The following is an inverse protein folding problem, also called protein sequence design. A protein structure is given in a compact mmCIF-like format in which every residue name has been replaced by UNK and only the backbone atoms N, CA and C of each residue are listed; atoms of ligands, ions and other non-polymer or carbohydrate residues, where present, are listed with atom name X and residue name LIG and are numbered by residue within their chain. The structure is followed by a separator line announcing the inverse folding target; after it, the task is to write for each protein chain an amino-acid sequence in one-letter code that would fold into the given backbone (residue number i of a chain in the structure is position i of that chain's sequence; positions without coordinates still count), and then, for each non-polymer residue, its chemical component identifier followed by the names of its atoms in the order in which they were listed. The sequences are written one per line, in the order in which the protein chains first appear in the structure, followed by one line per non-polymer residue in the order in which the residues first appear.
data_IF_801699580400
#
_entry.id   IF_801699580400
#
_cell.length_a   1.000
_cell.length_b   1.000
_cell.length_c   1.000
_cell.angle_alpha   90.00
_cell.angle_beta   90.00
_cell.angle_gamma   90.00
#
_symmetry.space_group_name_H-M   'P 1'
#
loop_
_entity.id
_entity.type
_entity.pdbx_description
1 polymer ?
#
# COMPACT_ATOMS: atom_id res chain seq x y z
N UNK A 1 -15.51 36.85 2.81
CA UNK A 1 -14.07 35.46 2.11
C UNK A 1 -12.77 34.69 3.21
N UNK A 2 -13.15 35.76 4.45
CA UNK A 2 -12.29 34.24 5.73
C UNK A 2 -13.06 33.14 6.02
N UNK A 3 -14.16 32.86 5.37
CA UNK A 3 -15.14 31.65 6.19
C UNK A 3 -15.04 30.40 4.72
N UNK A 4 -14.73 30.90 3.67
CA UNK A 4 -14.79 29.82 2.37
C UNK A 4 -13.48 29.49 2.44
N UNK A 5 -12.24 30.23 2.66
CA UNK A 5 -11.00 30.19 2.87
C UNK A 5 -10.89 28.26 4.19
N UNK A 6 -11.24 28.40 5.29
CA UNK A 6 -11.59 27.93 6.24
C UNK A 6 -12.41 26.36 5.81
N UNK A 7 -13.31 26.62 5.07
CA UNK A 7 -14.19 25.32 4.70
C UNK A 7 -13.16 24.70 3.48
N UNK A 8 -12.58 25.01 2.51
CA UNK A 8 -11.86 24.39 1.70
C UNK A 8 -10.42 23.67 2.11
N UNK A 9 -9.83 24.75 3.43
CA UNK A 9 -8.61 23.66 4.19
C UNK A 9 -9.31 22.21 4.99
N UNK A 10 -10.40 22.72 5.32
CA UNK A 10 -11.41 21.76 6.27
C UNK A 10 -11.61 20.17 5.10
N UNK A 11 -12.38 20.69 4.10
CA UNK A 11 -12.44 19.58 3.40
C UNK A 11 -11.11 19.23 2.85
N UNK A 12 -10.35 19.65 2.32
CA UNK A 12 -8.45 19.46 2.12
C UNK A 12 -8.23 17.86 3.26
N UNK A 13 -8.38 18.21 4.63
CA UNK A 13 -7.48 17.97 5.71
C UNK A 13 -8.40 16.44 6.07
N UNK A 14 -10.11 16.29 5.34
CA UNK A 14 -10.81 15.14 5.50
C UNK A 14 -10.61 14.55 4.38
N UNK A 15 -10.14 14.96 3.19
CA UNK A 15 -9.51 13.94 2.41
C UNK A 15 -8.05 13.30 2.08
N UNK A 16 -6.89 14.35 3.11
CA UNK A 16 -5.99 13.20 3.60
C UNK A 16 -5.97 12.41 4.41
N UNK A 17 -7.02 12.38 5.34
CA UNK A 17 -7.01 11.25 6.23
C UNK A 17 -7.50 9.75 5.65
N UNK A 18 -7.80 9.23 4.42
CA UNK A 18 -8.51 8.47 3.58
C UNK A 18 -7.24 7.51 3.03
N UNK A 19 -6.12 8.16 3.43
CA UNK A 19 -4.83 7.34 3.26
C UNK A 19 -4.43 5.78 4.12
N UNK A 20 -5.31 5.37 4.92
CA UNK A 20 -5.22 4.43 5.34
C UNK A 20 -5.71 2.91 5.03
N UNK A 21 -5.92 3.28 3.61
CA UNK A 21 -6.17 1.57 2.96
C UNK A 21 -5.45 0.87 3.15
N UNK A 22 -5.21 0.23 4.10
CA UNK A 22 -3.93 -1.27 4.26
C UNK A 22 -4.84 -2.64 3.77
N UNK A 23 -4.71 -3.17 2.89
CA UNK A 23 -4.82 -4.35 2.81
C UNK A 23 -4.39 -5.34 2.61
N UNK A 24 -3.92 -6.54 3.47
CA UNK A 24 -3.51 -8.00 4.04
C UNK A 24 -4.17 -9.07 3.25
N UNK A 25 -3.19 -9.19 2.42
CA UNK A 25 -3.09 -10.83 1.66
C UNK A 25 -2.69 -12.45 2.57
N UNK A 26 -3.10 -12.86 3.21
CA UNK A 26 -2.34 -13.71 4.08
C UNK A 26 -2.67 -15.34 3.01
N UNK A 27 -0.94 -15.83 3.03
CA UNK A 27 -1.34 -17.11 1.93
C UNK A 27 -0.82 -18.41 2.52
N UNK A 28 -1.33 -19.56 2.42
CA UNK A 28 -1.45 -20.68 3.23
C UNK A 28 -2.05 -20.89 4.22
N UNK A 29 -1.29 -20.72 5.54
CA UNK A 29 -1.69 -20.86 6.58
C UNK A 29 -1.22 -19.96 7.81
N UNK A 30 -1.21 -18.92 7.08
CA UNK A 30 -0.49 -17.96 7.82
C UNK A 30 -2.12 -17.17 8.57
N UNK A 31 -2.33 -17.13 9.83
CA UNK A 31 -3.28 -16.33 10.27
C UNK A 31 -2.86 -15.20 11.12
N UNK A 32 -3.48 -14.23 11.25
CA UNK A 32 -3.44 -12.50 11.12
C UNK A 32 -2.99 -12.42 13.12
N UNK A 33 -3.11 -13.74 13.73
CA UNK A 33 -2.14 -13.11 14.91
C UNK A 33 -0.98 -13.58 15.18
N UNK A 34 -0.61 -14.90 14.27
CA UNK A 34 0.61 -15.35 13.64
C UNK A 34 2.02 -14.04 14.00
N UNK A 35 3.14 -14.13 14.95
CA UNK A 35 4.15 -13.40 15.07
C UNK A 35 4.85 -13.01 13.49
N UNK A 36 5.07 -12.10 13.54
CA UNK A 36 5.37 -11.25 12.04
C UNK A 36 7.08 -10.86 11.70
N UNK A 37 7.94 -11.24 11.20
CA UNK A 37 9.15 -10.51 10.72
C UNK A 37 8.94 -9.91 9.36
N UNK A 38 8.83 -8.45 9.18
CA UNK A 38 9.20 -7.83 8.23
C UNK A 38 10.57 -8.37 7.33
N UNK A 39 10.13 -9.06 6.16
CA UNK A 39 11.27 -9.48 5.39
C UNK A 39 11.93 -8.47 3.96
N UNK A 40 10.67 -7.96 3.65
CA UNK A 40 11.08 -6.94 2.70
C UNK A 40 10.05 -5.92 2.10
N UNK A 41 10.65 -4.77 2.03
CA UNK A 41 9.08 -3.92 1.49
C UNK A 41 9.95 -3.95 0.16
N UNK A 42 8.73 -3.47 -0.94
CA UNK A 42 8.94 -2.84 -2.64
C UNK A 42 7.52 -1.96 -2.57
N UNK A 43 8.01 -0.80 -3.45
CA UNK A 43 7.43 0.07 -4.25
C UNK A 43 6.47 -0.90 -5.55
N UNK A 44 5.41 -0.52 -5.57
CA UNK A 44 4.77 -1.09 -6.84
C UNK A 44 4.31 0.24 -7.43
N UNK A 45 4.36 0.30 -8.46
CA UNK A 45 4.53 1.51 -9.54
C UNK A 45 2.73 0.66 -11.04
N UNK A 46 1.72 1.37 -10.41
CA UNK A 46 1.03 1.51 -10.74
C UNK A 46 0.72 3.07 -11.81
N UNK A 47 -0.29 2.82 -12.82
CA UNK A 47 -0.55 3.83 -13.59
C UNK A 47 -2.58 3.80 -13.53
N UNK A 48 -3.07 5.17 -13.73
CA UNK A 48 -4.07 5.06 -13.54
C UNK A 48 -5.27 4.16 -12.71
N UNK A 49 -4.83 4.67 -11.33
CA UNK A 49 -5.54 4.02 -9.90
C UNK A 49 -5.56 2.82 -10.23
N UNK A 50 -4.08 1.82 -10.68
CA UNK A 50 -4.14 0.27 -10.89
C UNK A 50 -4.66 -0.06 -11.84
N UNK A 51 -4.63 0.62 -12.79
CA UNK A 51 -5.19 -0.25 -13.75
C UNK A 51 -4.13 -0.83 -15.00
N UNK A 52 -3.21 -0.46 -14.92
CA UNK A 52 -1.74 -0.57 -15.60
C UNK A 52 -0.64 -0.51 -14.76
N UNK A 53 -0.19 -1.78 -14.50
CA UNK A 53 1.58 -1.67 -13.97
C UNK A 53 2.21 -1.39 -14.76
N UNK A 54 3.34 -0.53 -14.32
CA UNK A 54 4.28 -0.19 -14.86
C UNK A 54 5.85 -0.99 -14.55
N UNK A 55 5.89 -1.67 -14.00
CA UNK A 55 6.90 -2.33 -13.69
C UNK A 55 6.16 -4.30 -13.65
N UNK A 56 7.42 -5.07 -13.87
CA UNK A 56 6.29 -6.58 -14.16
C UNK A 56 6.14 -7.28 -13.19
N UNK A 57 5.18 -8.16 -13.30
CA UNK A 57 4.31 -8.45 -11.92
C UNK A 57 5.96 -9.02 -10.32
N UNK A 58 4.78 -8.47 -9.64
CA UNK A 58 5.00 -9.42 -8.25
C UNK A 58 5.36 -10.62 -8.30
N UNK A 59 6.29 -10.80 -7.69
CA UNK A 59 7.08 -12.24 -8.23
C UNK A 59 6.88 -12.27 -6.33
N UNK A 60 6.28 -12.92 -5.40
CA UNK A 60 6.37 -12.78 -4.23
C UNK A 60 7.89 -14.02 -4.09
N UNK A 61 8.10 -14.96 -4.84
CA UNK A 61 8.84 -15.58 -4.54
C UNK A 61 9.85 -15.25 -4.37
N UNK A 62 10.77 -13.63 -5.12
CA UNK A 62 11.89 -13.15 -4.69
C UNK A 62 11.67 -12.49 -4.08
N UNK A 63 11.11 -12.18 -2.50
CA UNK A 63 10.84 -11.78 -1.51
C UNK A 63 10.69 -12.24 -0.42
N UNK A 64 9.75 -13.72 -0.69
CA UNK A 64 9.72 -14.35 0.29
C UNK A 64 10.55 -16.15 0.36
N UNK A 65 10.92 -16.27 -1.16
CA UNK A 65 11.92 -17.50 -1.10
C UNK A 65 10.66 -18.80 -1.15
N UNK A 66 10.99 -19.55 -0.96
CA UNK A 66 10.29 -21.03 -0.98
C UNK A 66 9.45 -21.90 0.10
N UNK A 67 9.35 -20.53 1.15
CA UNK A 67 8.49 -20.43 2.15
C UNK A 67 7.03 -20.45 1.45
N UNK A 68 6.58 -20.88 1.90
CA UNK A 68 4.89 -21.60 1.70
C UNK A 68 3.69 -20.58 2.27
N UNK A 69 4.19 -20.42 3.18
CA UNK A 69 3.08 -19.14 4.25
C UNK A 69 3.78 -17.93 4.71
N UNK A 70 3.58 -17.24 3.78
CA UNK A 70 3.40 -15.76 4.02
C UNK A 70 2.56 -14.56 4.06
N UNK A 71 2.55 -13.24 4.56
CA UNK A 71 1.31 -12.20 4.43
C UNK A 71 2.13 -10.98 3.64
N UNK A 72 0.72 -10.67 2.57
CA UNK A 72 1.62 -9.38 1.85
C UNK A 72 0.34 -8.49 2.69
N UNK A 73 1.38 -7.37 2.95
CA UNK A 73 0.62 -5.99 3.57
C UNK A 73 0.73 -5.29 2.04
N UNK A 74 -0.38 -4.39 1.74
CA UNK A 74 -0.33 -3.24 0.39
C UNK A 74 -0.44 -2.48 0.80
N UNK A 75 -0.11 -0.99 1.28
CA UNK A 75 -0.48 0.14 1.89
C UNK A 75 -0.18 1.11 1.07
N UNK A 76 -1.11 2.09 1.06
CA UNK A 76 -1.13 3.17 0.51
C UNK A 76 -0.48 4.52 1.41
N UNK A 77 0.13 5.46 1.16
CA UNK A 77 0.80 6.45 1.70
C UNK A 77 0.33 7.76 1.10
N UNK A 78 0.41 8.86 2.35
CA UNK A 78 -0.13 9.92 2.00
C UNK A 78 0.68 10.75 1.44
N UNK A 79 1.65 10.25 1.05
CA UNK A 79 2.98 11.26 0.09
C UNK A 79 2.25 10.21 -1.65
N UNK A 80 1.92 9.39 -1.64
CA UNK A 80 1.16 8.16 -2.45
C UNK A 80 -0.02 8.97 -2.78
N UNK A 81 -0.86 9.22 -2.35
CA UNK A 81 -1.98 9.79 -2.27
C UNK A 81 -1.97 11.67 -2.57
N UNK A 82 -0.90 12.30 -2.21
CA UNK A 82 -0.51 13.34 -2.52
C UNK A 82 0.26 13.41 -4.19
N UNK A 83 0.84 12.26 -4.49
CA UNK A 83 1.06 11.96 -6.05
C UNK A 83 0.22 11.83 -6.88
N UNK A 84 -0.65 10.71 -6.34
CA UNK A 84 -1.92 10.99 -7.49
C UNK A 84 -2.72 11.82 -7.83
N UNK A 85 -3.01 13.33 -6.35
CA UNK A 85 -3.67 13.94 -6.87
C UNK A 85 -3.20 14.99 -7.68
N UNK A 86 -1.67 15.24 -7.50
CA UNK A 86 -0.54 16.13 -8.35
C UNK A 86 -0.51 15.73 -10.03
N UNK A 87 -0.66 14.45 -9.99
CA UNK A 87 -1.13 13.70 -11.23
C UNK A 87 -2.04 13.61 -11.83
N UNK A 88 -3.13 13.76 -10.99
CA UNK A 88 -4.90 13.52 -11.73
C UNK A 88 -4.85 12.26 -12.10
N UNK A 89 -4.20 11.52 -11.07
CA UNK A 89 -4.31 10.03 -11.16
C UNK A 89 -3.60 9.16 -12.16
N UNK A 90 -2.62 9.79 -12.57
CA UNK A 90 -2.19 9.08 -13.68
C UNK A 90 -1.13 8.18 -13.27
N UNK A 91 -0.87 8.56 -11.86
CA UNK A 91 0.66 7.66 -11.11
C UNK A 91 0.10 7.72 -9.80
N UNK A 92 0.42 6.16 -9.34
CA UNK A 92 -0.71 5.99 -8.26
C UNK A 92 0.07 4.70 -7.44
N UNK A 93 1.50 5.41 -6.74
CA UNK A 93 2.63 4.25 -6.34
C UNK A 93 1.62 3.59 -4.94
N UNK A 94 1.72 2.21 -5.06
CA UNK A 94 1.24 1.51 -3.57
C UNK A 94 2.80 0.70 -2.83
N UNK A 95 2.52 0.67 -1.73
CA UNK A 95 4.29 0.02 -0.82
C UNK A 95 3.66 -1.20 -0.54
N UNK A 96 4.04 -2.06 -0.87
CA UNK A 96 3.95 -4.02 -0.67
C UNK A 96 4.79 -4.63 0.48
N UNK A 97 5.15 -5.21 0.96
CA UNK A 97 5.35 -4.91 2.49
C UNK A 97 5.42 -6.36 2.24
N UNK A 98 6.50 -7.40 2.74
CA UNK A 98 6.02 -9.01 2.94
C UNK A 98 6.63 -9.19 4.12
N UNK A 99 5.86 -10.24 4.82
CA UNK A 99 5.98 -10.61 6.11
C UNK A 99 6.04 -12.41 6.04
N UNK A 100 7.21 -13.36 6.70
CA UNK A 100 6.82 -14.33 7.00
C UNK A 100 6.76 -14.40 8.74
N UNK A 101 5.23 -15.82 8.98
CA UNK A 101 5.44 -15.99 10.08
C UNK A 101 6.62 -16.14 10.75
N UNK A 102 7.01 -16.17 11.86
CA UNK A 102 8.10 -16.82 13.16
C UNK A 102 7.79 -17.90 13.24
N UNK A 103 8.67 -19.04 12.97
CA UNK A 103 8.58 -20.11 13.83
C UNK A 103 8.91 -20.00 14.49
N UNK A 104 8.53 -20.25 15.67
CA UNK A 104 9.62 -20.45 16.85
C UNK A 104 10.21 -21.70 17.47
#
# INVERSE_FOLDING_TARGET
MKMTGFLVIAIVSLLLMTSCYTSRVNVGNATAETSRIKVSETKNKFLFWGLLPLDNEQNAKAYVGDKKDYITETSWSVSDGLLNYITLGIYSPTTTTYYVPYEE
#
